data_IF_727507785756
#
_entry.id   IF_727507785756
#
_cell.length_a   1.000
_cell.length_b   1.000
_cell.length_c   1.000
_cell.angle_alpha   90.00
_cell.angle_beta   90.00
_cell.angle_gamma   90.00
#
_symmetry.space_group_name_H-M   'P 1'
#
loop_
_entity.id
_entity.type
_entity.pdbx_description
1 polymer ?
#
# COMPACT_ATOMS: atom_id res chain seq x y z
N UNK A 1 -9.07 43.28 40.49
CA UNK A 1 -9.95 44.06 39.17
C UNK A 1 -9.42 43.04 38.35
N UNK A 2 -10.37 41.93 38.03
CA UNK A 2 -9.77 41.05 36.81
C UNK A 2 -10.04 41.64 35.50
N UNK A 3 -8.93 40.78 34.38
CA UNK A 3 -9.50 41.59 33.56
C UNK A 3 -9.82 40.58 32.58
N UNK A 4 -11.16 40.87 31.94
CA UNK A 4 -12.25 40.24 31.34
C UNK A 4 -11.74 39.84 29.84
N UNK A 5 -10.95 38.84 29.76
CA UNK A 5 -10.68 38.44 28.30
C UNK A 5 -11.81 38.11 27.85
N UNK A 6 -12.91 38.38 27.52
CA UNK A 6 -13.40 37.83 26.65
C UNK A 6 -13.36 38.29 24.89
N UNK A 7 -12.46 37.45 24.35
CA UNK A 7 -12.36 37.13 22.91
C UNK A 7 -13.79 36.73 22.23
N UNK A 8 -14.67 38.03 21.91
CA UNK A 8 -15.44 37.12 21.34
C UNK A 8 -15.77 36.10 20.47
N UNK A 9 -16.43 34.91 20.78
CA UNK A 9 -16.29 33.75 19.98
C UNK A 9 -17.03 34.01 18.27
N UNK A 10 -17.37 34.60 18.48
CA UNK A 10 -17.89 35.27 16.88
C UNK A 10 -16.56 36.05 15.99
N UNK A 11 -15.40 36.34 16.55
CA UNK A 11 -14.83 37.05 15.95
C UNK A 11 -13.63 36.30 15.72
N UNK A 12 -13.14 35.29 17.01
CA UNK A 12 -12.56 33.83 16.60
C UNK A 12 -12.94 32.66 15.20
N UNK A 13 -14.22 32.88 15.10
CA UNK A 13 -14.93 31.70 14.19
C UNK A 13 -14.71 32.87 12.58
N UNK A 14 -15.11 34.11 12.56
CA UNK A 14 -14.92 34.60 11.41
C UNK A 14 -13.36 34.83 10.60
N UNK A 15 -12.47 34.84 12.16
CA UNK A 15 -10.95 34.64 11.05
C UNK A 15 -10.21 33.17 11.00
N UNK A 16 -11.32 32.42 11.55
CA UNK A 16 -11.40 31.00 11.00
C UNK A 16 -11.70 30.85 9.33
N UNK A 17 -13.13 31.12 9.85
CA UNK A 17 -13.72 31.24 8.28
C UNK A 17 -12.94 31.87 7.01
N UNK A 18 -11.87 32.79 7.41
CA UNK A 18 -11.63 33.72 6.48
C UNK A 18 -10.06 33.02 6.01
N UNK A 19 -9.45 32.10 7.09
CA UNK A 19 -8.24 31.53 7.46
C UNK A 19 -8.37 29.98 5.84
N UNK A 20 -9.62 29.89 6.16
CA UNK A 20 -9.95 28.57 5.89
C UNK A 20 -9.89 28.24 3.97
N UNK A 21 -10.48 28.89 3.23
CA UNK A 21 -10.79 29.20 1.81
C UNK A 21 -9.54 29.23 1.12
N UNK A 22 -8.55 30.31 1.56
CA UNK A 22 -7.27 30.75 1.00
C UNK A 22 -5.74 29.27 1.24
N UNK A 23 -6.42 28.67 2.57
CA UNK A 23 -5.45 27.44 3.04
C UNK A 23 -5.70 26.62 2.46
N UNK A 24 -7.16 26.50 1.95
CA UNK A 24 -7.72 25.09 1.39
C UNK A 24 -7.34 25.20 -0.09
N UNK A 25 -7.61 26.26 -0.69
CA UNK A 25 -7.26 26.52 -2.65
C UNK A 25 -5.36 26.33 -2.35
N UNK A 26 -4.44 27.04 -1.70
CA UNK A 26 -3.33 26.14 -1.57
C UNK A 26 -2.93 24.63 -1.44
N UNK A 27 -3.42 24.33 -0.84
CA UNK A 27 -3.53 22.99 -0.15
C UNK A 27 -4.03 22.06 -1.65
N UNK A 28 -5.03 22.64 -2.34
CA UNK A 28 -5.36 21.81 -3.28
C UNK A 28 -4.27 21.76 -4.37
N UNK A 29 -3.90 22.89 -4.40
CA UNK A 29 -3.15 23.37 -5.08
C UNK A 29 -2.20 22.33 -5.43
N UNK A 30 -0.95 22.10 -4.15
CA UNK A 30 -0.08 21.28 -3.60
C UNK A 30 -0.35 20.25 -3.85
N UNK A 31 -1.54 19.81 -3.25
CA UNK A 31 -1.97 18.02 -3.37
C UNK A 31 -2.33 17.68 -4.88
N UNK A 32 -2.93 18.66 -5.78
CA UNK A 32 -2.89 18.11 -7.27
C UNK A 32 -1.59 18.58 -8.25
N UNK A 33 -0.24 19.55 -7.63
CA UNK A 33 0.78 19.72 -7.94
C UNK A 33 1.48 18.35 -7.34
N UNK A 34 1.48 17.74 -6.54
CA UNK A 34 1.96 16.43 -6.01
C UNK A 34 2.06 15.72 -6.82
N UNK A 35 0.43 14.93 -7.11
CA UNK A 35 0.00 13.90 -7.55
C UNK A 35 0.18 13.83 -8.97
N UNK A 36 0.34 15.33 -9.73
CA UNK A 36 0.64 15.56 -11.17
C UNK A 36 1.70 15.01 -11.35
N UNK A 37 3.44 15.13 -10.08
CA UNK A 37 4.66 15.27 -10.01
C UNK A 37 4.44 13.69 -10.25
N UNK A 38 4.39 13.02 -9.24
CA UNK A 38 4.03 11.50 -8.72
C UNK A 38 3.93 11.01 -10.32
N UNK A 39 2.40 11.20 -11.03
CA UNK A 39 2.11 10.58 -11.93
C UNK A 39 3.38 10.96 -13.29
N UNK A 40 4.08 12.23 -13.24
CA UNK A 40 4.92 12.13 -14.02
C UNK A 40 6.47 11.84 -13.98
N UNK A 41 6.67 11.60 -13.06
CA UNK A 41 8.30 10.96 -12.60
C UNK A 41 7.71 9.24 -12.56
N UNK A 42 6.49 9.18 -12.79
CA UNK A 42 6.18 7.26 -12.65
C UNK A 42 6.08 6.99 -13.86
N UNK A 43 5.55 7.92 -14.86
CA UNK A 43 5.53 7.53 -16.53
C UNK A 43 6.85 7.46 -17.37
N UNK A 44 7.72 8.38 -16.82
CA UNK A 44 8.83 8.33 -17.36
C UNK A 44 10.18 7.24 -17.24
N UNK A 45 9.28 7.08 -15.60
CA UNK A 45 10.61 5.68 -15.29
C UNK A 45 9.89 4.63 -15.84
N UNK A 46 8.40 4.38 -15.12
CA UNK A 46 7.52 3.11 -16.38
C UNK A 46 8.13 2.78 -17.75
N UNK A 47 8.64 4.07 -18.66
CA UNK A 47 8.79 3.65 -19.99
C UNK A 47 10.41 3.67 -20.12
N UNK A 48 10.92 3.61 -19.31
CA UNK A 48 12.38 3.35 -18.93
C UNK A 48 12.52 1.80 -18.69
N UNK A 49 11.67 1.10 -18.04
CA UNK A 49 11.53 -0.44 -17.30
C UNK A 49 11.00 -1.26 -18.28
N UNK A 50 9.98 -0.27 -18.62
CA UNK A 50 8.75 -1.24 -19.73
C UNK A 50 9.85 -1.57 -21.01
N UNK A 51 10.49 -0.44 -21.52
CA UNK A 51 11.66 -0.66 -22.44
C UNK A 51 12.72 -1.60 -22.00
N UNK A 52 13.39 -1.31 -20.96
CA UNK A 52 14.45 -2.26 -20.66
C UNK A 52 13.89 -4.07 -20.23
N UNK A 53 12.51 -4.27 -20.11
CA UNK A 53 12.26 -5.41 -19.85
C UNK A 53 12.02 -6.43 -21.36
N UNK A 54 11.06 -4.83 -22.64
CA UNK A 54 10.74 -5.86 -23.86
C UNK A 54 12.17 -5.97 -24.37
N UNK A 55 13.02 -5.23 -24.03
CA UNK A 55 14.75 -5.54 -24.79
C UNK A 55 15.20 -6.74 -24.14
N UNK A 56 15.16 -6.81 -23.36
CA UNK A 56 16.04 -8.25 -22.49
C UNK A 56 14.72 -9.82 -22.53
N UNK A 57 13.86 -9.15 -22.81
CA UNK A 57 12.58 -10.26 -23.23
C UNK A 57 12.89 -11.30 -24.70
N UNK A 58 13.31 -9.95 -25.50
CA UNK A 58 14.06 -10.31 -27.39
C UNK A 58 14.92 -11.15 -27.21
N UNK A 59 16.01 -10.50 -26.28
CA UNK A 59 17.42 -11.11 -26.18
C UNK A 59 16.95 -13.04 -25.68
N UNK A 60 16.28 -12.85 -24.69
CA UNK A 60 15.67 -14.34 -23.70
C UNK A 60 14.74 -15.10 -24.99
N UNK A 61 14.32 -14.71 -25.54
CA UNK A 61 13.26 -15.35 -26.93
C UNK A 61 14.58 -15.49 -28.17
N UNK A 62 15.83 -15.03 -28.17
CA UNK A 62 16.44 -15.25 -29.45
C UNK A 62 17.61 -16.15 -28.85
N UNK A 63 18.02 -16.19 -27.61
CA UNK A 63 18.73 -17.51 -27.21
C UNK A 63 17.87 -18.68 -27.35
N UNK A 64 16.54 -18.65 -26.82
CA UNK A 64 15.90 -19.41 -26.60
C UNK A 64 15.57 -20.28 -28.07
N UNK A 65 16.04 -19.57 -29.60
CA UNK A 65 15.49 -19.76 -30.83
C UNK A 65 17.09 -20.54 -31.26
N UNK A 66 17.95 -20.28 -30.12
CA UNK A 66 19.75 -20.85 -30.37
C UNK A 66 19.81 -22.07 -30.18
N UNK A 67 18.92 -22.46 -28.90
CA UNK A 67 19.00 -23.59 -28.41
C UNK A 67 19.99 -23.80 -27.34
N UNK A 68 20.73 -23.04 -26.95
CA UNK A 68 21.79 -22.33 -26.00
C UNK A 68 21.37 -22.37 -24.62
N UNK A 69 21.24 -23.59 -23.86
CA UNK A 69 20.61 -23.47 -22.89
C UNK A 69 21.55 -22.79 -21.59
N UNK A 70 22.46 -22.42 -21.88
CA UNK A 70 23.42 -21.76 -20.77
C UNK A 70 23.17 -20.04 -21.16
N UNK A 71 23.49 -20.20 -22.21
CA UNK A 71 22.79 -18.39 -22.53
C UNK A 71 21.59 -18.24 -22.75
N UNK A 72 20.29 -19.21 -22.51
CA UNK A 72 19.25 -19.08 -22.52
C UNK A 72 18.57 -18.76 -20.86
N UNK A 73 19.37 -19.60 -19.75
CA UNK A 73 19.59 -19.39 -18.79
C UNK A 73 20.17 -17.88 -18.11
N UNK A 74 21.22 -17.47 -18.85
CA UNK A 74 21.80 -16.28 -18.39
C UNK A 74 21.20 -15.10 -18.72
N UNK A 75 20.47 -15.43 -19.63
CA UNK A 75 19.18 -14.29 -20.51
C UNK A 75 18.40 -13.57 -19.65
N UNK A 76 17.29 -15.40 -19.73
CA UNK A 76 16.25 -15.21 -18.24
C UNK A 76 17.05 -14.52 -16.82
N UNK A 77 17.94 -14.58 -16.42
CA UNK A 77 18.13 -14.28 -15.20
C UNK A 77 18.60 -12.32 -15.04
N UNK A 78 18.66 -12.07 -16.48
CA UNK A 78 19.13 -10.93 -16.50
C UNK A 78 17.98 -10.03 -16.42
N UNK A 79 16.67 -10.74 -17.39
CA UNK A 79 15.58 -10.16 -17.64
C UNK A 79 14.92 -10.38 -16.51
N UNK A 80 15.06 -11.39 -15.53
CA UNK A 80 14.02 -11.33 -14.03
C UNK A 80 15.03 -9.96 -13.44
N UNK A 81 16.32 -10.45 -13.05
CA UNK A 81 16.56 -9.14 -12.27
C UNK A 81 16.45 -7.33 -12.67
N UNK A 82 16.46 -7.13 -14.09
CA UNK A 82 16.13 -6.08 -14.39
C UNK A 82 14.19 -5.87 -14.32
N UNK A 83 13.94 -6.79 -14.48
CA UNK A 83 11.99 -6.37 -13.91
C UNK A 83 11.93 -6.28 -12.84
N UNK A 84 12.32 -7.32 -11.81
CA UNK A 84 12.50 -7.54 -10.30
C UNK A 84 12.76 -5.83 -9.66
N UNK A 85 14.41 -5.53 -10.24
CA UNK A 85 14.87 -4.39 -9.41
C UNK A 85 14.08 -2.81 -9.91
N UNK A 86 13.61 -3.18 -11.31
CA UNK A 86 12.71 -2.10 -11.89
C UNK A 86 11.17 -2.08 -11.35
N UNK A 87 10.72 -2.90 -10.93
CA UNK A 87 9.55 -2.98 -10.55
C UNK A 87 9.61 -2.42 -8.66
N UNK A 88 10.52 -3.42 -7.75
CA UNK A 88 10.90 -2.88 -6.69
C UNK A 88 10.99 -0.99 -6.49
N UNK A 89 11.77 -0.75 -7.76
CA UNK A 89 12.01 0.78 -8.06
C UNK A 89 10.78 1.59 -7.83
N UNK A 90 10.12 1.28 -9.03
CA UNK A 90 9.05 1.96 -9.14
C UNK A 90 7.23 2.13 -8.05
N UNK A 91 8.04 0.47 -7.26
CA UNK A 91 6.69 0.49 -6.16
C UNK A 91 7.15 1.20 -5.03
N UNK A 92 8.87 1.67 -5.05
CA UNK A 92 9.24 2.50 -4.01
C UNK A 92 9.29 4.10 -4.25
N UNK A 93 9.06 4.15 -5.66
CA UNK A 93 8.44 5.73 -6.11
C UNK A 93 7.33 6.31 -5.47
N UNK A 94 6.27 5.09 -6.05
CA UNK A 94 4.59 5.10 -5.84
C UNK A 94 4.68 5.29 -4.38
N UNK A 95 5.44 4.56 -3.40
CA UNK A 95 5.02 4.37 -2.05
C UNK A 95 5.85 5.62 -1.23
N UNK A 96 6.33 6.36 -2.08
CA UNK A 96 7.29 7.47 -1.22
C UNK A 96 6.20 8.52 -1.49
N UNK A 97 5.64 8.90 -2.36
CA UNK A 97 4.45 9.27 -3.26
C UNK A 97 3.25 9.19 -2.35
N UNK A 98 2.93 8.83 -1.87
CA UNK A 98 1.58 7.87 -1.12
C UNK A 98 1.98 8.78 -0.06
N UNK A 99 3.09 8.78 0.66
CA UNK A 99 3.57 8.75 1.97
C UNK A 99 3.80 10.68 2.20
N UNK A 100 3.93 11.46 1.28
CA UNK A 100 4.22 12.67 0.51
C UNK A 100 2.93 13.17 0.74
N UNK A 101 1.91 12.53 0.10
CA UNK A 101 0.49 12.93 0.21
C UNK A 101 -0.01 12.62 1.56
N UNK A 102 0.06 12.40 2.37
CA UNK A 102 -0.28 12.06 3.77
C UNK A 102 -0.28 13.41 4.32
N UNK A 103 1.62 13.56 4.67
CA UNK A 103 2.52 14.41 4.35
C UNK A 103 1.94 15.99 4.53
N UNK A 104 1.15 16.17 3.31
CA UNK A 104 0.55 17.11 2.92
C UNK A 104 -1.05 17.55 3.14
N UNK A 105 -1.94 16.41 2.95
CA UNK A 105 -3.19 16.33 3.37
C UNK A 105 -3.45 15.97 4.96
N UNK A 106 -2.63 15.77 6.21
CA UNK A 106 -2.56 15.38 7.22
C UNK A 106 -1.67 16.07 8.07
N UNK A 107 -1.95 16.73 9.26
CA UNK A 107 -0.90 17.54 10.49
C UNK A 107 -0.39 16.72 11.06
N UNK A 108 -0.69 15.09 11.21
CA UNK A 108 -0.22 14.87 12.21
C UNK A 108 1.50 14.65 11.97
N UNK A 109 2.48 14.85 13.37
CA UNK A 109 3.79 14.73 13.63
C UNK A 109 4.53 13.62 13.12
N UNK A 110 4.14 12.56 13.01
CA UNK A 110 4.56 11.29 12.64
C UNK A 110 4.18 11.05 11.21
N UNK A 111 4.84 10.60 10.17
CA UNK A 111 4.64 10.02 8.75
C UNK A 111 3.73 8.57 8.71
N UNK A 112 3.15 8.59 8.04
CA UNK A 112 2.28 7.13 8.14
C UNK A 112 3.57 6.51 7.64
N UNK A 113 3.16 5.02 8.09
CA UNK A 113 4.16 3.73 6.93
C UNK A 113 3.04 3.46 5.82
N UNK A 114 4.11 3.78 4.91
CA UNK A 114 3.44 2.79 3.76
C UNK A 114 4.02 1.48 3.16
N UNK A 115 3.30 0.49 2.77
CA UNK A 115 4.12 -0.64 2.00
C UNK A 115 2.93 -1.64 1.23
N UNK A 116 3.74 -2.21 0.60
CA UNK A 116 3.37 -2.57 -0.20
C UNK A 116 3.85 -4.41 -0.02
N UNK A 117 2.26 -5.40 -0.34
CA UNK A 117 2.62 -6.67 0.16
C UNK A 117 1.88 -7.04 -2.09
N UNK A 118 3.02 -7.93 -2.09
CA UNK A 118 2.69 -9.30 -3.27
C UNK A 118 1.47 -10.44 -2.72
N UNK A 119 0.59 -10.88 -2.81
CA UNK A 119 -0.05 -11.64 -2.69
C UNK A 119 0.32 -12.92 -3.55
N UNK A 120 0.39 -14.43 -3.22
CA UNK A 120 0.82 -15.47 -4.17
C UNK A 120 -0.91 -16.11 -3.65
N UNK A 121 -0.71 -17.17 -4.61
CA UNK A 121 -1.77 -18.20 -5.13
C UNK A 121 -2.16 -19.02 -3.58
N UNK A 122 -1.33 -19.36 -3.34
CA UNK A 122 -0.88 -20.25 -1.73
C UNK A 122 -1.40 -19.63 -0.58
N UNK A 123 -2.06 -18.13 -0.92
CA UNK A 123 -2.89 -17.05 0.41
C UNK A 123 -1.24 -16.19 0.76
N UNK A 124 -0.19 -16.53 0.96
CA UNK A 124 0.90 -15.63 1.38
C UNK A 124 0.54 -14.57 1.48
N UNK A 125 1.22 -13.31 1.75
CA UNK A 125 1.11 -12.07 1.51
C UNK A 125 2.90 -12.06 1.44
N UNK A 126 3.67 -11.09 0.42
CA UNK A 126 5.13 -10.80 1.00
C UNK A 126 5.11 -9.50 1.21
N UNK A 127 5.90 -8.27 2.13
CA UNK A 127 6.23 -7.19 1.77
C UNK A 127 7.39 -6.85 1.04
N UNK A 128 6.87 -6.41 -0.20
CA UNK A 128 8.39 -5.55 -1.08
C UNK A 128 8.59 -4.53 -1.06
N UNK A 129 7.92 -3.74 -0.62
CA UNK A 129 8.29 -2.04 -0.77
C UNK A 129 7.66 -1.89 1.06
N UNK A 130 9.05 -1.18 1.92
CA UNK A 130 8.07 -0.75 3.27
C UNK A 130 8.90 0.98 3.11
N UNK A 131 7.97 1.79 2.94
CA UNK A 131 8.79 3.67 3.85
C UNK A 131 8.83 3.46 4.83
N UNK A 132 9.34 2.82 5.70
CA UNK A 132 10.05 3.13 7.16
C UNK A 132 10.81 3.21 7.60
N UNK A 133 11.59 4.04 8.22
CA UNK A 133 12.98 4.00 8.53
C UNK A 133 13.93 3.09 8.70
N UNK A 134 13.54 1.80 8.69
CA UNK A 134 14.51 0.30 8.33
C UNK A 134 13.59 -0.59 7.50
N UNK A 135 14.21 -0.46 6.25
CA UNK A 135 13.75 -1.50 4.74
C UNK A 135 14.69 -2.93 5.67
N UNK A 136 13.54 -3.35 6.23
CA UNK A 136 13.95 -5.01 6.37
C UNK A 136 12.99 -5.74 5.37
N UNK A 137 13.51 -6.53 4.53
CA UNK A 137 12.58 -7.41 3.64
C UNK A 137 11.57 -8.02 4.84
N UNK A 138 10.18 -7.45 4.85
CA UNK A 138 9.29 -8.09 5.89
C UNK A 138 9.39 -10.21 6.05
N UNK A 139 8.80 -10.34 6.28
CA UNK A 139 8.68 -12.05 7.27
C UNK A 139 7.62 -12.17 6.41
N UNK A 140 7.13 -13.47 5.76
CA UNK A 140 6.22 -14.37 5.06
C UNK A 140 4.86 -14.16 5.37
N UNK A 141 4.19 -13.53 4.89
CA UNK A 141 2.53 -13.48 6.32
C UNK A 141 1.67 -14.48 5.64
N UNK A 142 0.73 -14.86 6.46
CA UNK A 142 -0.27 -15.79 6.14
C UNK A 142 -1.46 -14.62 5.91
N UNK A 143 -2.37 -14.85 4.81
CA UNK A 143 -3.42 -14.08 4.77
C UNK A 143 -4.44 -14.08 5.87
N UNK A 144 -4.54 -15.10 6.02
CA UNK A 144 -6.00 -15.71 6.93
C UNK A 144 -5.62 -15.33 8.57
N UNK A 145 -4.66 -15.27 8.69
CA UNK A 145 -4.23 -14.78 10.05
C UNK A 145 -4.48 -12.88 10.48
N UNK A 146 -4.36 -12.51 9.18
CA UNK A 146 -4.73 -11.23 9.40
C UNK A 146 -6.06 -10.49 8.82
N UNK A 147 -7.19 -9.59 9.66
CA UNK A 147 -8.27 -9.72 9.25
C UNK A 147 -8.14 -8.56 7.71
N UNK A 148 -7.35 -7.61 8.04
CA UNK A 148 -7.24 -6.87 6.89
C UNK A 148 -7.28 -7.71 5.25
N UNK A 149 -5.93 -8.67 5.25
CA UNK A 149 -5.73 -9.09 3.85
C UNK A 149 -6.76 -10.08 3.35
N UNK A 150 -7.32 -10.89 4.70
CA UNK A 150 -8.68 -11.96 4.72
C UNK A 150 -10.27 -10.79 3.94
N UNK A 151 -10.02 -9.88 4.80
CA UNK A 151 -10.79 -8.68 4.47
C UNK A 151 -11.11 -8.41 2.86
N UNK A 152 -9.62 -8.20 2.37
CA UNK A 152 -10.03 -7.27 1.28
C UNK A 152 -10.26 -8.60 0.25
N UNK A 153 -9.27 -9.66 0.68
CA UNK A 153 -8.99 -10.95 -0.59
C UNK A 153 -11.00 -11.75 -0.74
N UNK A 154 -11.75 -11.77 0.11
CA UNK A 154 -13.33 -12.03 0.19
C UNK A 154 -13.76 -11.12 -0.10
N UNK A 155 -13.82 -10.23 0.13
CA UNK A 155 -14.44 -8.60 -0.58
C UNK A 155 -14.26 -7.99 -1.86
N UNK A 156 -13.04 -7.83 -2.16
CA UNK A 156 -12.44 -7.55 -3.21
C UNK A 156 -12.63 -5.69 -3.06
N UNK A 157 -12.75 -5.28 -1.51
CA UNK A 157 -12.59 -3.98 -1.59
C UNK A 157 -11.99 -3.33 -0.55
N UNK A 158 -11.38 -2.11 -0.28
CA UNK A 158 -10.84 -1.94 0.75
C UNK A 158 -11.37 -2.16 2.10
N UNK A 159 -10.15 -2.17 3.27
CA UNK A 159 -10.52 -2.13 4.57
C UNK A 159 -9.75 -0.81 5.16
N UNK A 160 -10.97 -0.28 5.98
CA UNK A 160 -10.55 0.85 6.75
C UNK A 160 -10.43 0.19 8.18
N UNK A 161 -9.39 0.88 9.32
CA UNK A 161 -10.04 0.60 10.71
C UNK A 161 -8.61 1.79 11.25
N UNK A 162 -9.77 2.68 12.04
CA UNK A 162 -8.95 4.19 11.97
C UNK A 162 -8.94 3.84 13.60
N UNK A 163 -9.18 2.97 14.72
CA UNK A 163 -8.98 2.60 15.61
C UNK A 163 -9.01 1.08 16.37
N UNK A 164 -7.92 0.74 15.83
CA UNK A 164 -7.89 -0.57 15.95
C UNK A 164 -7.69 -1.03 17.49
N UNK A 165 -7.40 0.11 18.69
CA UNK A 165 -7.12 -0.58 19.69
C UNK A 165 -9.06 -0.84 20.21
N UNK A 166 -9.68 0.09 19.85
CA UNK A 166 -11.35 0.18 20.00
C UNK A 166 -11.67 -1.22 19.47
N UNK A 167 -11.20 -1.88 18.69
CA UNK A 167 -11.74 -2.96 17.63
C UNK A 167 -11.50 -3.99 18.33
N UNK A 168 -10.05 -4.05 19.07
CA UNK A 168 -9.14 -5.43 19.63
C UNK A 168 -9.89 -5.34 20.55
N UNK A 169 -11.01 -4.44 21.14
CA UNK A 169 -11.28 -5.03 22.54
C UNK A 169 -12.99 -5.34 22.22
N UNK A 170 -13.71 -4.77 20.96
CA UNK A 170 -14.76 -5.25 20.68
C UNK A 170 -15.24 -6.27 19.79
N UNK A 171 -14.33 -6.84 18.95
CA UNK A 171 -14.31 -7.47 17.83
C UNK A 171 -13.85 -8.84 18.30
N UNK A 172 -14.40 -9.88 18.22
CA UNK A 172 -13.79 -11.47 18.53
C UNK A 172 -13.10 -11.61 17.09
N UNK A 173 -13.54 -11.13 16.14
CA UNK A 173 -13.42 -11.85 14.85
C UNK A 173 -12.28 -10.93 14.05
N UNK A 174 -11.40 -9.90 14.84
CA UNK A 174 -10.39 -9.11 14.40
C UNK A 174 -9.16 -10.28 14.98
N UNK A 175 -7.88 -10.95 13.90
CA UNK A 175 -7.11 -11.29 14.02
C UNK A 175 -5.74 -10.31 13.19
N UNK A 176 -4.76 -10.68 14.38
CA UNK A 176 -3.73 -10.22 13.86
C UNK A 176 -2.67 -10.79 14.65
N UNK A 177 -1.67 -11.64 14.53
CA UNK A 177 -0.62 -12.06 14.89
C UNK A 177 0.03 -11.23 16.41
N UNK A 178 0.49 -10.10 15.41
CA UNK A 178 1.17 -9.10 16.39
C UNK A 178 0.41 -8.72 17.18
N UNK A 179 -0.62 -9.34 17.80
CA UNK A 179 -1.52 -8.46 18.88
C UNK A 179 -1.90 -9.36 20.05
N UNK A 180 -1.65 -9.25 21.19
CA UNK A 180 -2.16 -9.83 22.51
C UNK A 180 -3.54 -9.63 22.80
N UNK A 181 -4.39 -10.25 21.74
CA UNK A 181 -5.40 -9.69 21.97
C UNK A 181 -6.68 -9.51 23.59
N UNK A 182 -6.56 -11.15 24.33
CA UNK A 182 -6.61 -11.79 25.66
C UNK A 182 -5.82 -10.72 26.33
N UNK A 183 -5.01 -9.52 26.47
CA UNK A 183 -4.41 -8.64 27.37
C UNK A 183 -5.49 -7.68 27.34
N UNK A 184 -5.04 -7.01 25.80
CA UNK A 184 -5.94 -5.67 25.37
C UNK A 184 -7.41 -6.22 26.09
N UNK A 185 -8.04 -6.87 25.76
CA UNK A 185 -9.58 -7.25 26.19
C UNK A 185 -9.74 -7.02 27.51
N UNK A 186 -8.43 -7.63 28.41
CA UNK A 186 -8.27 -7.17 30.02
C UNK A 186 -7.90 -6.01 30.43
N UNK A 187 -7.27 -5.71 30.02
CA UNK A 187 -6.15 -4.69 30.87
C UNK A 187 -5.91 -3.64 30.09
N UNK A 188 -5.89 -3.14 28.77
CA UNK A 188 -5.98 -1.92 27.84
C UNK A 188 -6.97 -1.05 28.24
N UNK A 189 -6.85 -0.05 28.48
CA UNK A 189 -7.91 1.22 28.72
C UNK A 189 -7.54 2.29 27.62
N UNK A 190 -8.67 2.39 26.93
CA UNK A 190 -8.39 3.12 25.83
C UNK A 190 -8.35 4.49 26.01
N UNK A 191 -6.92 5.69 26.07
CA UNK A 191 -7.67 6.86 26.00
C UNK A 191 -8.46 7.61 26.28
N UNK A 192 -8.78 8.61 26.34
CA UNK A 192 -10.01 9.27 26.61
C UNK A 192 -9.56 10.16 25.21
N UNK A 193 -8.74 10.68 24.94
CA UNK A 193 -8.00 11.42 23.79
C UNK A 193 -8.11 10.22 22.45
N UNK A 194 -8.10 9.34 22.48
CA UNK A 194 -8.63 8.26 21.33
C UNK A 194 -9.88 8.20 21.26
N UNK A 195 -10.98 9.49 21.73
CA UNK A 195 -11.76 9.56 20.97
C UNK A 195 -11.84 10.24 19.81
N UNK A 196 -12.56 10.13 18.51
CA UNK A 196 -12.81 11.01 17.38
C UNK A 196 -12.39 12.35 17.22
N UNK A 197 -13.30 13.28 17.88
CA UNK A 197 -13.24 14.28 18.21
C UNK A 197 -11.97 15.03 18.83
N UNK A 198 -11.39 14.76 19.83
CA UNK A 198 -10.18 14.58 20.44
C UNK A 198 -8.65 14.31 19.68
N UNK A 199 -8.75 13.20 19.01
CA UNK A 199 -7.52 12.40 18.29
C UNK A 199 -7.34 13.36 17.29
N UNK A 200 -8.72 14.10 16.84
CA UNK A 200 -8.46 15.05 15.55
C UNK A 200 -7.82 16.55 16.02
N UNK A 201 -8.36 16.48 16.86
CA UNK A 201 -8.26 17.99 17.87
C UNK A 201 -6.46 17.71 17.77
N UNK A 202 -5.78 16.85 18.51
CA UNK A 202 -4.73 16.91 19.00
C UNK A 202 -3.67 16.57 17.28
N UNK A 203 -4.22 15.91 16.99
CA UNK A 203 -3.32 15.36 15.59
C UNK A 203 -3.49 16.65 14.60
N UNK A 204 -4.32 17.75 14.59
CA UNK A 204 -4.00 18.96 13.86
C UNK A 204 -3.97 20.08 14.11
N UNK A 205 -4.13 20.36 15.81
CA UNK A 205 -3.72 21.53 16.46
C UNK A 205 -2.20 21.58 17.51
N UNK A 206 -1.84 20.27 18.15
CA UNK A 206 -1.13 20.18 19.05
C UNK A 206 0.39 19.84 18.48
N UNK A 207 0.21 18.77 17.06
CA UNK A 207 1.32 18.24 16.79
C UNK A 207 2.74 17.58 17.30
N UNK A 208 2.42 17.15 18.56
CA UNK A 208 2.69 16.60 19.67
C UNK A 208 3.25 14.83 19.00
N UNK A 209 4.05 14.16 19.32
CA UNK A 209 4.54 13.13 18.83
C UNK A 209 3.97 12.24 20.23
N UNK A 210 2.75 11.63 19.97
CA UNK A 210 2.07 11.10 21.07
C UNK A 210 2.33 9.66 21.30
N UNK A 211 3.13 9.28 21.69
CA UNK A 211 3.10 7.37 22.12
C UNK A 211 2.30 6.86 22.75
N UNK A 212 1.79 6.20 22.67
CA UNK A 212 0.79 5.33 23.62
C UNK A 212 1.68 4.00 23.90
N UNK A 213 2.80 4.25 24.99
CA UNK A 213 3.02 3.21 25.85
C UNK A 213 2.50 2.43 26.69
N UNK A 214 1.26 2.65 26.45
CA UNK A 214 0.22 1.61 27.10
C UNK A 214 -0.26 0.71 26.00
N UNK A 215 -0.90 1.14 24.70
CA UNK A 215 -1.07 0.46 23.30
C UNK A 215 0.51 -0.44 22.94
N UNK A 216 1.42 0.12 23.01
CA UNK A 216 3.14 -0.75 22.54
C UNK A 216 3.05 -1.78 23.56
N UNK A 217 2.58 -2.05 24.50
CA UNK A 217 2.77 -3.23 25.86
C UNK A 217 2.05 -4.99 25.04
N UNK A 218 0.94 -4.18 24.20
CA UNK A 218 0.22 -5.46 23.87
C UNK A 218 0.57 -6.01 22.38
N UNK A 219 1.83 -5.38 22.01
CA UNK A 219 1.90 -5.44 20.63
C UNK A 219 3.34 -6.86 20.91
N UNK A 220 3.11 -8.08 20.08
CA UNK A 220 4.09 -9.39 20.06
C UNK A 220 5.94 -8.95 19.41
N UNK A 221 6.38 -8.95 19.59
CA UNK A 221 8.13 -8.90 19.21
C UNK A 221 8.79 -7.40 19.44
N UNK A 222 10.43 -7.07 19.13
CA UNK A 222 10.51 -5.85 19.97
C UNK A 222 10.66 -5.24 18.72
N UNK A 223 9.72 -5.40 17.66
CA UNK A 223 9.52 -4.39 16.50
C UNK A 223 9.57 -2.81 16.96
N UNK A 224 10.43 -2.15 15.95
CA UNK A 224 10.07 -0.46 15.89
C UNK A 224 8.79 -0.37 16.56
N UNK A 225 9.06 1.36 17.53
CA UNK A 225 7.57 1.67 18.01
C UNK A 225 6.28 2.23 16.64
N UNK A 226 7.06 2.45 15.75
CA UNK A 226 6.18 2.62 14.06
C UNK A 226 5.46 1.75 13.83
N UNK A 227 5.66 0.17 13.80
CA UNK A 227 5.20 -0.59 13.94
C UNK A 227 3.67 -0.86 14.19
N UNK A 228 3.88 -0.43 15.62
CA UNK A 228 2.52 -0.47 16.90
C UNK A 228 1.34 0.82 16.19
N UNK A 229 0.74 0.51 15.48
CA UNK A 229 -0.13 1.16 14.81
C UNK A 229 -1.58 1.35 15.59
N UNK A 230 -2.57 2.53 15.44
CA UNK A 230 -3.89 2.55 15.60
C UNK A 230 -4.64 3.04 14.81
N UNK A 231 -4.55 3.26 13.62
CA UNK A 231 -5.18 3.19 12.23
C UNK A 231 -4.40 2.63 11.40
N UNK A 232 -5.04 1.73 10.30
CA UNK A 232 -4.80 1.22 9.22
C UNK A 232 -5.59 1.58 8.14
N UNK A 233 -5.27 1.35 7.02
CA UNK A 233 -5.77 1.31 5.78
C UNK A 233 -5.47 0.34 4.96
N UNK A 234 -5.96 -0.73 4.24
CA UNK A 234 -5.43 -1.37 3.01
C UNK A 234 -6.09 -1.08 1.91
N UNK A 235 -5.84 -0.99 0.42
CA UNK A 235 -6.44 -1.08 -0.59
C UNK A 235 -5.65 -1.92 -1.33
N UNK A 236 -6.53 -2.98 -2.29
CA UNK A 236 -6.21 -3.65 -3.00
C UNK A 236 -5.79 -3.05 -4.23
N UNK A 237 -4.44 -3.97 -5.10
CA UNK A 237 -3.77 -3.83 -6.05
C UNK A 237 -4.63 -4.55 -6.74
N UNK A 238 -5.35 -4.19 -8.19
CA UNK A 238 -6.74 -4.94 -8.29
C UNK A 238 -6.23 -4.28 -9.99
N UNK A 239 -6.12 -5.57 -11.07
CA UNK A 239 -6.25 -5.64 -12.40
C UNK A 239 -7.21 -5.70 -13.03
N UNK A 240 -7.74 -6.81 -12.56
CA UNK A 240 -8.38 -7.54 -14.14
C UNK A 240 -10.17 -6.65 -13.82
N UNK A 241 -10.69 -6.42 -12.95
CA UNK A 241 -11.84 -6.28 -13.17
C UNK A 241 -12.46 -4.45 -13.41
N UNK A 242 -11.17 -3.61 -13.02
CA UNK A 242 -11.16 -2.12 -13.82
C UNK A 242 -11.32 -1.98 -15.29
N UNK A 243 -10.33 -3.44 -16.07
CA UNK A 243 -9.39 -3.64 -17.15
C UNK A 243 -10.10 -4.69 -18.15
N UNK A 244 -11.13 -5.45 -17.60
CA UNK A 244 -12.13 -6.08 -18.31
C UNK A 244 -13.39 -5.05 -18.14
N UNK A 245 -13.82 -4.26 -17.74
CA UNK A 245 -14.63 -3.25 -18.29
C UNK A 245 -14.25 -2.44 -19.18
N UNK A 246 -13.51 -1.77 -19.56
CA UNK A 246 -12.52 -0.86 -20.47
C UNK A 246 -12.54 -1.86 -21.50
N UNK A 247 -13.05 -1.76 -23.14
CA UNK A 247 -12.82 -2.36 -24.30
C UNK A 247 -11.83 -1.41 -24.64
N UNK A 248 -10.71 -2.26 -25.06
CA UNK A 248 -8.98 -1.86 -25.62
C UNK A 248 -8.16 -2.43 -25.03
N UNK A 249 -6.92 -1.99 -25.35
CA UNK A 249 -5.72 -2.29 -25.31
C UNK A 249 -5.31 -3.24 -24.07
N UNK A 250 -6.60 -2.96 -22.92
CA UNK A 250 -6.29 -3.48 -21.39
C UNK A 250 -6.54 -5.22 -21.43
N UNK A 251 -7.31 -5.33 -22.67
CA UNK A 251 -8.14 -6.70 -22.48
C UNK A 251 -7.33 -7.81 -22.85
N UNK A 252 -6.26 -7.34 -23.55
CA UNK A 252 -5.57 -8.30 -24.64
C UNK A 252 -4.22 -8.61 -23.18
N UNK A 253 -4.16 -7.65 -22.53
CA UNK A 253 -2.96 -7.86 -21.19
C UNK A 253 -3.59 -8.65 -20.22
N UNK A 254 -4.98 -8.76 -19.87
CA UNK A 254 -6.21 -9.83 -19.20
C UNK A 254 -5.79 -11.05 -19.72
N UNK A 255 -5.40 -11.30 -21.15
CA UNK A 255 -5.50 -12.18 -21.77
C UNK A 255 -4.05 -13.40 -21.64
N UNK A 256 -3.09 -12.61 -21.22
CA UNK A 256 -1.32 -13.07 -21.24
C UNK A 256 -1.38 -13.62 -20.09
N UNK A 257 -2.26 -13.32 -18.94
CA UNK A 257 -1.90 -13.40 -17.36
C UNK A 257 -3.32 -15.15 -16.90
N UNK A 258 -2.34 -16.14 -17.20
CA UNK A 258 -3.04 -17.25 -17.41
C UNK A 258 -3.87 -17.20 -15.63
N UNK A 259 -3.94 -16.60 -14.85
CA UNK A 259 -4.58 -16.51 -13.21
C UNK A 259 -5.55 -16.94 -13.41
N UNK A 260 -6.16 -17.84 -12.49
CA UNK A 260 -6.75 -18.71 -12.09
C UNK A 260 -8.56 -17.62 -12.39
N UNK A 261 -9.67 -17.83 -12.91
CA UNK A 261 -10.62 -16.96 -13.38
C UNK A 261 -11.18 -17.27 -12.16
N UNK A 262 -10.87 -16.97 -10.52
CA UNK A 262 -12.16 -17.03 -9.72
C UNK A 262 -12.34 -16.14 -9.46
N UNK A 263 -12.77 -14.75 -10.19
CA UNK A 263 -13.19 -13.27 -9.96
C UNK A 263 -12.80 -12.29 -9.24
N UNK A 264 -11.73 -12.08 -8.35
CA UNK A 264 -10.81 -11.52 -7.32
C UNK A 264 -9.26 -11.75 -7.46
N UNK A 265 -8.93 -11.22 -8.60
CA UNK A 265 -7.22 -11.42 -8.99
C UNK A 265 -6.75 -10.10 -8.80
N UNK A 266 -6.47 -10.38 -7.01
CA UNK A 266 -5.67 -9.11 -6.15
C UNK A 266 -4.37 -9.34 -6.44
N UNK A 267 -3.40 -8.48 -6.99
CA UNK A 267 -1.89 -9.16 -7.08
C UNK A 267 -1.11 -8.55 -5.98
N UNK A 268 -1.75 -7.86 -4.81
CA UNK A 268 -1.06 -7.20 -3.60
C UNK A 268 -1.87 -6.12 -3.27
N UNK A 269 -1.52 -5.71 -2.13
CA UNK A 269 -1.92 -4.66 -0.80
C UNK A 269 -1.23 -3.43 -1.11
N UNK A 270 -1.64 -2.02 -0.93
CA UNK A 270 -1.08 -0.89 -0.69
C UNK A 270 -1.52 -0.71 1.01
N UNK A 271 -0.79 -1.18 1.93
CA UNK A 271 -0.81 -0.52 3.26
C UNK A 271 -0.33 0.55 3.93
N UNK A 272 -1.49 1.33 4.67
CA UNK A 272 -0.61 2.27 5.35
C UNK A 272 -0.97 2.23 6.72
N UNK A 273 -0.57 3.03 7.42
CA UNK A 273 -0.22 2.82 8.57
C UNK A 273 -0.27 3.55 9.26
N UNK A 274 -0.80 4.22 10.32
CA UNK A 274 -0.59 5.47 11.34
C UNK A 274 -0.49 5.08 12.92
N UNK A 275 0.38 5.84 14.11
CA UNK A 275 0.39 5.73 15.25
C UNK A 275 -0.47 6.03 16.15
N UNK A 276 -1.44 7.14 15.58
CA UNK A 276 -2.65 7.67 15.88
C UNK A 276 -4.27 7.25 15.53
N UNK A 277 -5.37 7.31 16.56
CA UNK A 277 -6.39 7.21 16.08
C UNK A 277 -7.03 8.23 15.33
N UNK A 278 -8.04 7.77 14.23
CA UNK A 278 -8.96 8.50 13.33
C UNK A 278 -7.72 9.40 12.30
N UNK A 279 -6.79 8.55 12.06
CA UNK A 279 -6.07 9.58 11.31
C UNK A 279 -6.70 9.74 9.91
N UNK A 280 -7.13 9.04 9.19
CA UNK A 280 -7.34 8.48 8.16
C UNK A 280 -9.20 9.27 7.79
N UNK A 281 -9.36 9.62 6.56
CA UNK A 281 -10.98 9.96 6.63
C UNK A 281 -11.79 9.06 6.85
N UNK A 282 -13.24 9.17 7.74
CA UNK A 282 -13.74 8.52 8.37
C UNK A 282 -15.01 8.12 7.81
N UNK A 283 -14.84 8.61 6.35
CA UNK A 283 -15.96 8.26 5.40
C UNK A 283 -16.20 6.67 5.32
N UNK A 284 -17.15 5.95 4.74
CA UNK A 284 -17.43 4.47 4.77
C UNK A 284 -16.06 4.36 3.56
N UNK A 285 -15.67 2.79 4.02
CA UNK A 285 -14.16 2.27 3.04
C UNK A 285 -14.59 2.35 1.47
N UNK A 286 -15.71 2.51 0.92
CA UNK A 286 -16.11 1.59 -0.38
C UNK A 286 -17.20 3.52 -0.66
N UNK A 287 -16.90 4.22 -0.22
CA UNK A 287 -17.37 5.51 -0.36
C UNK A 287 -16.37 6.06 -1.55
N UNK A 288 -17.32 7.17 -2.15
CA UNK A 288 -16.78 7.95 -3.17
C UNK A 288 -16.08 9.24 -2.62
N UNK A 289 -16.65 9.64 -0.97
CA UNK A 289 -16.66 10.35 -0.37
C UNK A 289 -15.23 10.29 0.60
N UNK A 290 -14.69 9.27 0.63
CA UNK A 290 -13.14 9.23 1.31
C UNK A 290 -12.49 9.20 0.53
N UNK A 291 -11.68 10.19 0.42
CA UNK A 291 -10.71 11.20 -0.10
C UNK A 291 -9.03 10.05 -0.24
N UNK A 292 -9.17 9.45 1.03
CA UNK A 292 -7.98 9.11 1.13
C UNK A 292 -7.61 7.36 0.31
N UNK A 293 -8.57 6.94 0.46
CA UNK A 293 -9.11 5.49 -0.18
C UNK A 293 -8.88 5.97 -1.85
N UNK A 294 -9.82 7.04 -2.07
CA UNK A 294 -9.41 6.83 -3.85
C UNK A 294 -8.16 7.52 -4.23
N UNK A 295 -7.47 7.99 -3.24
CA UNK A 295 -6.20 9.00 -3.97
C UNK A 295 -5.44 7.30 -3.72
N UNK A 296 -5.25 6.65 -2.56
CA UNK A 296 -4.34 5.00 -2.83
C UNK A 296 -5.03 4.40 -4.00
N UNK A 297 -6.23 3.93 -4.31
CA UNK A 297 -6.88 3.55 -5.60
C UNK A 297 -5.93 4.05 -6.99
N UNK A 298 -5.81 5.40 -6.68
CA UNK A 298 -5.25 6.03 -7.86
C UNK A 298 -3.40 5.16 -7.77
N UNK A 299 -3.02 5.20 -7.09
CA UNK A 299 -1.35 4.70 -6.24
C UNK A 299 -1.63 3.40 -6.93
N UNK A 300 -2.54 2.87 -6.39
CA UNK A 300 -2.31 0.94 -6.94
C UNK A 300 -2.77 0.52 -8.04
N UNK A 301 -3.72 1.64 -9.02
CA UNK A 301 -3.66 1.39 -10.41
C UNK A 301 -2.36 1.29 -10.64
N UNK A 302 -0.98 2.31 -10.74
CA UNK A 302 -0.06 2.18 -10.69
C UNK A 302 0.75 1.51 -10.83
N UNK A 303 0.71 0.77 -9.22
CA UNK A 303 1.27 0.11 -8.95
C UNK A 303 0.85 -1.46 -9.70
N UNK A 304 -0.10 -1.65 -9.77
CA UNK A 304 -0.76 -2.54 -11.01
C UNK A 304 0.37 -2.94 -12.17
N UNK A 305 0.01 -1.64 -12.90
CA UNK A 305 0.89 -1.37 -14.59
C UNK A 305 2.26 -1.48 -14.42
N UNK A 306 2.88 -1.49 -13.61
CA UNK A 306 4.38 -2.18 -12.88
C UNK A 306 4.38 -3.80 -13.02
N UNK A 307 3.28 -3.83 -11.82
CA UNK A 307 3.06 -5.54 -11.71
C UNK A 307 2.98 -6.24 -12.83
N UNK A 308 1.96 -6.21 -14.03
CA UNK A 308 1.35 -6.52 -15.19
C UNK A 308 2.61 -6.81 -15.92
N UNK A 309 3.66 -5.67 -15.95
CA UNK A 309 4.61 -5.60 -17.06
C UNK A 309 5.70 -6.21 -16.50
N UNK A 310 6.01 -7.03 -15.51
CA UNK A 310 6.99 -7.69 -14.38
C UNK A 310 6.26 -9.26 -15.49
N UNK A 311 5.15 -9.13 -14.73
CA UNK A 311 4.72 -10.62 -14.92
C UNK A 311 4.42 -10.44 -16.68
N UNK A 312 4.07 -9.96 -17.70
CA UNK A 312 3.77 -9.78 -18.50
C UNK A 312 5.52 -10.87 -19.78
N UNK A 313 6.37 -9.93 -19.09
CA UNK A 313 7.31 -10.57 -19.73
C UNK A 313 8.27 -11.64 -18.74
N UNK A 314 7.97 -11.70 -17.92
CA UNK A 314 8.78 -12.75 -16.88
C UNK A 314 7.93 -14.25 -16.83
N UNK A 315 6.62 -13.91 -17.08
CA UNK A 315 5.44 -15.24 -16.75
C UNK A 315 5.07 -15.08 -18.08
N UNK A 316 4.74 -14.50 -18.27
CA UNK A 316 3.44 -13.84 -19.92
C UNK A 316 3.75 -14.68 -21.08
N UNK A 317 4.85 -15.12 -21.93
CA UNK A 317 5.36 -15.52 -22.83
C UNK A 317 5.62 -17.26 -22.71
N UNK A 318 5.12 -17.46 -23.57
CA UNK A 318 5.06 -19.33 -24.43
C UNK A 318 6.26 -19.87 -24.14
N UNK A 319 7.70 -19.15 -24.47
CA UNK A 319 8.72 -19.31 -24.36
C UNK A 319 9.20 -19.19 -22.81
N UNK A 320 8.94 -18.36 -22.06
CA UNK A 320 9.40 -18.31 -20.65
C UNK A 320 8.65 -19.43 -20.16
N UNK A 321 7.47 -19.54 -20.17
CA UNK A 321 6.84 -20.60 -19.49
C UNK A 321 7.26 -22.15 -19.65
N UNK A 322 7.75 -21.88 -21.41
CA UNK A 322 8.68 -23.23 -21.32
C UNK A 322 9.54 -23.79 -20.73
N UNK A 323 10.37 -22.55 -20.31
CA UNK A 323 11.62 -22.58 -19.93
C UNK A 323 11.60 -22.66 -18.23
N UNK A 324 10.41 -22.32 -17.68
CA UNK A 324 10.34 -22.41 -16.19
C UNK A 324 9.91 -23.26 -15.56
N UNK A 325 9.38 -24.27 -16.82
CA UNK A 325 8.36 -25.76 -16.57
C UNK A 325 9.65 -27.21 -17.09
N UNK A 326 10.37 -26.10 -17.89
CA UNK A 326 12.07 -27.49 -17.86
C UNK A 326 12.72 -27.01 -16.51
N UNK A 327 12.94 -25.98 -16.12
CA UNK A 327 14.25 -25.75 -14.83
C UNK A 327 13.34 -26.30 -13.85
N UNK A 328 12.10 -26.55 -13.38
CA UNK A 328 11.72 -27.17 -12.54
C UNK A 328 11.10 -26.11 -11.24
N UNK A 329 10.80 -24.92 -12.04
CA UNK A 329 10.22 -23.43 -11.09
C UNK A 329 9.11 -23.29 -11.46
N UNK A 330 8.08 -23.67 -10.73
CA UNK A 330 6.40 -23.30 -11.17
C UNK A 330 5.80 -22.01 -11.22
N UNK A 331 5.41 -21.97 -12.24
CA UNK A 331 4.92 -20.67 -12.81
C UNK A 331 3.60 -20.13 -11.77
N UNK A 332 3.88 -18.66 -11.55
CA UNK A 332 3.05 -18.24 -10.32
C UNK A 332 3.51 -17.94 -9.05
N UNK A 333 4.65 -18.27 -8.81
CA UNK A 333 5.26 -17.65 -7.83
C UNK A 333 6.65 -16.95 -7.96
N UNK A 334 6.46 -15.69 -7.33
CA UNK A 334 7.32 -14.25 -7.17
C UNK A 334 8.43 -15.25 -6.96
N UNK A 335 9.50 -14.79 -7.71
CA UNK A 335 10.70 -15.06 -7.63
C UNK A 335 11.18 -14.58 -6.71
N UNK A 336 11.15 -15.18 -5.04
CA UNK A 336 11.44 -14.62 -3.95
C UNK A 336 13.21 -15.29 -3.25
N UNK A 337 14.00 -15.43 -4.20
CA UNK A 337 15.24 -16.23 -3.70
C UNK A 337 16.16 -15.63 -4.67
N UNK A 338 16.48 -14.19 -4.35
CA UNK A 338 17.33 -13.63 -4.81
C UNK A 338 18.13 -13.36 -3.53
N UNK A 339 19.72 -14.13 -3.48
CA UNK A 339 20.61 -14.45 -2.93
C UNK A 339 21.12 -12.65 -2.80
N UNK A 340 21.20 -12.25 -1.93
CA UNK A 340 22.02 -10.46 -1.65
C UNK A 340 23.42 -11.19 -1.37
#
# INVERSE_FOLDING_TARGET
MPVDLMVPIGLAVDVLKRLLPTAVTATTVDITGHLRECICVFQREYASYSFGCARRHREFKTAAKDGDSSKMSSAYKVLDDIGWNGLLTLLGTLSEGVQHYFKLTHQAPQLPRVSVYLADDKGFVNNVVMISGNQKKGELKVAEDYTVFKYVIDHGVPYLNNNLPISAIKDDALKHPGLKREEIRSKYKPRWTDKKLLSRWRNNLLRREDRDEDWEKHWSGDGCHEAKYKSHVAVPITFRKHAASRPGMLAELTQVIDLPDDGRSILGFVLVDHISTYYFDDSPADSFRNVDINILYQFADLMSLALLTYLTYTQGSETVNKFLLESGHPAGQWQMEGEI
#
